data_IF_942561527029
#
_entry.id   IF_942561527029
#
_cell.length_a   1.000
_cell.length_b   1.000
_cell.length_c   1.000
_cell.angle_alpha   90.00
_cell.angle_beta   90.00
_cell.angle_gamma   90.00
#
_symmetry.space_group_name_H-M   'P 1'
#
loop_
_entity.id
_entity.type
_entity.pdbx_description
1 polymer ?
#
# COMPACT_ATOMS: atom_id res chain seq x y z
N UNK A 1 19.80 2.81 -12.40
CA UNK A 1 19.11 2.36 -12.45
C UNK A 1 18.91 1.32 -11.59
N UNK A 2 18.56 1.06 -10.50
CA UNK A 2 18.22 0.38 -8.90
C UNK A 2 16.97 -0.91 -10.16
N UNK A 3 18.06 -1.78 -9.57
CA UNK A 3 16.64 -2.92 -9.73
C UNK A 3 15.04 -3.13 -9.13
N UNK A 4 14.36 -2.97 -9.78
CA UNK A 4 12.81 -2.78 -9.34
C UNK A 4 12.14 -4.02 -8.69
N UNK A 5 12.57 -4.90 -8.80
CA UNK A 5 11.88 -6.40 -8.38
C UNK A 5 12.03 -6.34 -7.01
N UNK A 6 12.68 -6.00 -6.09
CA UNK A 6 12.71 -6.21 -4.86
C UNK A 6 12.62 -5.40 -3.43
N UNK A 7 11.39 -4.64 -4.02
CA UNK A 7 10.75 -3.85 -2.97
C UNK A 7 9.39 -4.43 -2.70
N UNK A 8 9.24 -4.34 -1.08
CA UNK A 8 8.11 -5.28 -0.94
C UNK A 8 7.15 -4.25 -0.78
N UNK A 9 6.12 -4.98 -2.24
CA UNK A 9 5.11 -4.17 -2.72
C UNK A 9 3.99 -4.18 -1.44
N UNK A 10 3.64 -2.96 -1.28
CA UNK A 10 1.88 -3.09 -0.38
C UNK A 10 0.65 -3.01 -0.96
N UNK A 11 0.58 -2.50 -2.49
CA UNK A 11 -0.70 -2.48 -3.40
C UNK A 11 -0.24 -2.00 -4.16
N UNK A 12 -0.59 -2.88 -5.17
CA UNK A 12 -0.67 -2.99 -6.92
C UNK A 12 -1.59 -2.19 -7.39
N UNK A 13 -1.52 -1.14 -8.48
CA UNK A 13 -2.85 -0.87 -9.39
C UNK A 13 -2.64 -1.16 -10.74
N UNK A 14 -3.13 -2.07 -11.61
CA UNK A 14 -3.25 -2.27 -12.78
C UNK A 14 -4.66 -1.33 -12.99
N UNK A 15 -4.10 -0.26 -14.54
CA UNK A 15 -5.09 0.57 -15.01
C UNK A 15 -5.05 0.22 -16.66
N UNK A 16 -4.56 -0.99 -17.29
CA UNK A 16 -4.35 -1.34 -18.38
C UNK A 16 -5.61 -1.47 -19.10
N UNK A 17 -6.58 -1.74 -18.48
CA UNK A 17 -8.01 -1.35 -19.52
C UNK A 17 -8.52 -0.37 -19.10
N UNK A 18 -8.19 0.76 -18.71
CA UNK A 18 -8.71 1.72 -18.13
C UNK A 18 -9.35 2.53 -19.44
N UNK A 19 -8.49 2.57 -20.33
CA UNK A 19 -9.15 3.04 -21.91
C UNK A 19 -9.99 2.14 -22.23
N UNK A 20 -10.29 1.14 -21.99
CA UNK A 20 -11.83 0.47 -22.47
C UNK A 20 -12.74 0.98 -21.69
N UNK A 21 -12.77 1.12 -20.35
CA UNK A 21 -13.81 1.38 -19.41
C UNK A 21 -14.03 2.41 -19.76
N UNK A 22 -13.23 3.65 -19.99
CA UNK A 22 -13.81 5.07 -20.48
C UNK A 22 -14.00 5.77 -21.31
N UNK A 23 -13.86 4.61 -22.66
CA UNK A 23 -14.27 4.57 -24.36
C UNK A 23 -15.94 4.40 -24.22
N UNK A 24 -16.68 2.78 -23.25
CA UNK A 24 -17.22 2.40 -23.07
C UNK A 24 -18.22 3.61 -22.44
N UNK A 25 -18.04 4.25 -20.99
CA UNK A 25 -18.28 5.80 -20.76
C UNK A 25 -18.17 6.32 -22.10
N UNK A 26 -17.95 7.61 -23.19
CA UNK A 26 -18.46 7.91 -23.37
C UNK A 26 -18.29 7.79 -25.19
N UNK A 27 -18.06 6.61 -25.70
CA UNK A 27 -18.68 5.95 -26.78
C UNK A 27 -17.06 7.00 -27.85
N UNK A 28 -16.70 7.38 -27.10
CA UNK A 28 -15.58 8.33 -28.01
C UNK A 28 -13.90 7.50 -27.91
N UNK A 29 -13.72 7.06 -29.00
CA UNK A 29 -12.18 6.81 -29.17
C UNK A 29 -11.02 7.48 -28.44
N UNK A 30 -10.30 6.80 -27.75
CA UNK A 30 -9.19 7.43 -26.52
C UNK A 30 -8.36 7.32 -26.81
N UNK A 31 -7.10 8.58 -27.61
CA UNK A 31 -5.71 8.22 -27.85
C UNK A 31 -5.41 9.16 -27.22
N UNK A 32 -3.82 8.63 -26.22
CA UNK A 32 -2.78 8.94 -26.00
C UNK A 32 -2.70 9.02 -24.50
N UNK A 33 -3.66 8.45 -23.83
CA UNK A 33 -4.36 7.90 -22.50
C UNK A 33 -2.76 7.96 -21.67
N UNK A 34 -2.73 7.18 -22.40
CA UNK A 34 -1.27 6.02 -21.82
C UNK A 34 0.41 6.68 -22.22
N UNK A 35 0.96 6.76 -21.30
CA UNK A 35 2.68 7.40 -21.99
C UNK A 35 3.29 5.88 -22.42
N UNK A 36 4.30 6.27 -23.28
CA UNK A 36 5.18 5.46 -23.70
C UNK A 36 6.28 5.34 -23.11
N UNK A 37 7.04 6.48 -22.73
CA UNK A 37 8.07 7.12 -22.14
C UNK A 37 8.17 6.57 -20.60
N UNK A 38 8.70 5.76 -20.30
CA UNK A 38 9.74 5.46 -18.89
C UNK A 38 10.17 6.40 -18.12
N UNK A 39 10.59 6.97 -18.36
CA UNK A 39 11.39 8.22 -18.26
C UNK A 39 10.78 9.57 -18.36
N UNK A 40 9.83 9.62 -18.37
CA UNK A 40 8.43 10.34 -18.52
C UNK A 40 8.23 11.07 -16.50
N UNK A 41 8.27 12.26 -16.43
CA UNK A 41 8.22 13.09 -14.55
C UNK A 41 7.13 12.68 -14.78
N UNK A 42 6.25 12.33 -13.18
CA UNK A 42 5.84 11.60 -12.40
C UNK A 42 4.25 12.87 -12.24
N UNK A 43 3.42 12.72 -12.23
CA UNK A 43 2.10 14.04 -11.83
C UNK A 43 2.49 15.27 -12.58
N UNK A 44 2.99 15.19 -13.97
CA UNK A 44 3.14 16.30 -14.75
C UNK A 44 2.13 15.84 -16.16
N UNK A 45 1.20 15.32 -15.79
CA UNK A 45 0.56 15.49 -16.85
C UNK A 45 0.62 14.48 -17.94
N UNK A 46 1.84 13.71 -18.00
CA UNK A 46 2.48 13.12 -19.42
C UNK A 46 2.15 11.90 -19.47
N UNK A 47 0.49 11.46 -19.03
CA UNK A 47 0.29 10.38 -20.02
C UNK A 47 -0.70 9.35 -18.37
N UNK A 48 -1.16 8.76 -18.19
CA UNK A 48 -1.04 7.42 -18.08
C UNK A 48 -0.22 5.89 -17.92
N UNK A 49 0.09 5.62 -16.44
CA UNK A 49 0.93 4.33 -16.83
C UNK A 49 0.52 2.91 -16.26
N UNK A 50 1.03 2.47 -17.08
CA UNK A 50 -0.17 0.82 -16.70
C UNK A 50 -0.25 0.06 -15.56
N UNK A 51 1.02 0.50 -14.75
CA UNK A 51 1.09 -0.25 -13.74
C UNK A 51 1.69 0.30 -12.55
N UNK A 52 0.87 0.85 -11.55
CA UNK A 52 1.30 2.00 -9.95
C UNK A 52 1.81 0.79 -9.14
N UNK A 53 2.78 1.03 -8.48
CA UNK A 53 3.33 0.18 -7.28
C UNK A 53 3.20 0.56 -6.07
N UNK A 54 2.57 0.52 -4.91
CA UNK A 54 3.04 1.44 -3.71
C UNK A 54 3.90 0.45 -2.52
N UNK A 55 4.93 1.64 -1.95
CA UNK A 55 5.65 1.07 -1.05
C UNK A 55 4.77 1.69 0.35
N UNK A 56 5.81 1.15 1.49
CA UNK A 56 5.54 2.32 2.59
C UNK A 56 5.84 3.59 2.89
N UNK A 57 7.06 3.64 1.89
CA UNK A 57 7.59 5.01 1.49
C UNK A 57 7.31 5.69 0.55
N UNK A 58 6.63 5.28 -0.90
CA UNK A 58 6.72 5.78 -2.09
C UNK A 58 6.00 4.74 -2.94
N UNK A 59 5.81 5.23 -4.33
CA UNK A 59 5.17 4.87 -5.32
C UNK A 59 6.17 4.62 -6.87
N UNK A 60 6.24 3.79 -6.99
CA UNK A 60 6.81 3.60 -8.82
C UNK A 60 5.61 3.47 -9.65
N UNK A 61 5.65 3.48 -10.68
CA UNK A 61 4.22 3.86 -11.84
C UNK A 61 5.36 3.46 -13.34
N UNK A 62 4.97 2.04 -14.03
CA UNK A 62 5.75 1.90 -14.71
C UNK A 62 4.73 1.48 -16.31
N UNK A 63 5.42 1.85 -17.58
CA UNK A 63 4.67 1.50 -18.57
C UNK A 63 4.62 -0.12 -19.21
N UNK A 64 6.19 -0.54 -18.71
CA UNK A 64 6.05 -2.17 -18.75
C UNK A 64 6.56 -2.63 -17.44
N UNK A 65 6.65 -4.09 -17.65
CA UNK A 65 6.70 -5.39 -16.43
C UNK A 65 8.42 -4.46 -15.78
N UNK A 66 9.38 -3.93 -16.37
CA UNK A 66 10.54 -3.48 -16.26
C UNK A 66 11.07 -2.45 -16.35
N UNK A 67 10.07 -1.47 -16.85
CA UNK A 67 10.13 0.07 -17.42
C UNK A 67 9.53 1.30 -16.46
N UNK A 68 10.16 1.93 -15.61
CA UNK A 68 9.33 2.86 -14.92
C UNK A 68 9.70 3.50 -13.94
N UNK A 69 9.74 4.72 -13.18
CA UNK A 69 9.51 5.61 -12.48
C UNK A 69 9.24 5.77 -11.34
N UNK A 70 9.91 5.42 -10.12
CA UNK A 70 10.08 6.23 -8.82
C UNK A 70 9.33 7.72 -8.12
N UNK A 71 8.65 7.86 -7.13
CA UNK A 71 8.40 9.73 -6.81
C UNK A 71 9.06 9.24 -5.63
N UNK A 72 9.50 10.24 -5.00
CA UNK A 72 10.61 10.44 -4.05
C UNK A 72 10.45 9.34 -3.02
N UNK A 73 10.93 9.06 -2.00
CA UNK A 73 10.63 8.47 -0.66
C UNK A 73 10.75 9.38 0.14
N UNK A 74 9.67 9.13 0.66
CA UNK A 74 9.49 10.10 2.28
C UNK A 74 9.08 9.36 3.20
N UNK A 75 9.22 8.98 4.77
CA UNK A 75 8.61 8.41 5.85
C UNK A 75 6.96 9.28 5.69
N UNK A 76 6.34 7.70 6.05
CA UNK A 76 4.95 8.03 6.75
C UNK A 76 4.37 8.59 5.19
N UNK A 77 4.53 8.35 3.72
CA UNK A 77 3.48 8.37 3.06
C UNK A 77 2.14 8.46 2.61
N UNK A 78 1.74 9.03 2.12
CA UNK A 78 0.44 9.60 1.99
C UNK A 78 -0.13 8.38 1.21
N UNK A 79 -1.09 7.37 1.16
CA UNK A 79 -1.73 6.50 0.23
C UNK A 79 -2.84 7.77 -0.71
N UNK A 80 -2.67 8.20 -1.52
CA UNK A 80 -3.44 8.91 -2.13
C UNK A 80 -3.32 9.01 -3.78
N UNK A 81 -4.14 7.41 -4.23
CA UNK A 81 -4.08 6.58 -5.50
C UNK A 81 -4.68 7.47 -6.48
N UNK A 82 -5.80 7.68 -5.96
CA UNK A 82 -7.16 8.91 -7.28
C UNK A 82 -5.91 10.29 -7.58
N UNK A 83 -5.89 10.76 -6.37
CA UNK A 83 -4.76 12.19 -6.95
C UNK A 83 -3.39 12.05 -7.77
N UNK A 84 -2.96 10.81 -7.53
CA UNK A 84 -1.97 10.59 -8.30
C UNK A 84 -2.16 9.91 -9.52
N UNK A 85 -3.18 9.67 -10.18
CA UNK A 85 -4.17 8.58 -11.41
C UNK A 85 -4.19 10.12 -11.97
N UNK A 86 -4.83 10.44 -11.62
CA UNK A 86 -5.91 11.81 -12.09
C UNK A 86 -4.81 12.61 -12.34
N UNK A 87 -3.32 12.61 -12.09
CA UNK A 87 -2.11 14.28 -11.71
C UNK A 87 -1.24 13.55 -12.93
N UNK A 88 -1.52 12.18 -13.13
CA UNK A 88 -0.52 11.86 -14.34
C UNK A 88 -1.38 11.71 -15.82
N UNK A 89 -2.81 11.55 -15.46
CA UNK A 89 -3.87 12.29 -16.87
C UNK A 89 -3.98 13.27 -17.60
N UNK A 90 -4.02 13.10 -18.34
CA UNK A 90 -4.11 14.38 -19.65
C UNK A 90 -5.35 15.25 -19.10
N UNK A 91 -5.29 16.25 -18.95
CA UNK A 91 -6.21 17.40 -18.04
C UNK A 91 -7.62 17.06 -18.53
N UNK A 92 -8.04 16.25 -20.01
CA UNK A 92 -9.71 16.05 -20.46
C UNK A 92 -9.78 14.87 -19.78
N UNK A 93 -8.92 14.20 -19.56
CA UNK A 93 -9.05 12.38 -19.15
C UNK A 93 -9.22 12.46 -17.53
N UNK A 94 -8.50 13.71 -16.74
CA UNK A 94 -9.19 14.29 -15.72
C UNK A 94 -10.33 14.22 -14.76
N UNK A 95 -10.91 14.89 -15.51
CA UNK A 95 -12.35 15.78 -15.67
C UNK A 95 -13.22 14.94 -15.77
N UNK A 96 -13.26 14.03 -17.38
CA UNK A 96 -14.35 12.52 -17.44
C UNK A 96 -13.89 11.73 -16.40
N UNK A 97 -13.16 11.62 -15.67
CA UNK A 97 -12.76 10.47 -14.66
C UNK A 97 -13.13 11.19 -12.85
N UNK A 98 -13.10 12.42 -13.00
CA UNK A 98 -13.68 13.06 -11.71
C UNK A 98 -15.35 13.14 -12.09
N UNK A 99 -15.90 12.79 -13.13
CA UNK A 99 -17.28 12.91 -13.49
C UNK A 99 -17.65 11.43 -13.41
N UNK A 100 -17.10 10.52 -13.40
CA UNK A 100 -17.42 9.22 -13.71
C UNK A 100 -17.86 8.48 -11.63
N UNK A 101 -16.41 9.23 -11.34
CA UNK A 101 -16.06 8.12 -9.98
C UNK A 101 -16.61 9.61 -9.16
N UNK A 102 -18.14 9.37 -8.62
CA UNK A 102 -18.40 10.55 -7.67
C UNK A 102 -18.37 10.04 -6.54
N UNK A 103 -18.30 8.77 -6.33
CA UNK A 103 -18.37 8.14 -4.74
C UNK A 103 -17.76 7.14 -4.68
N UNK A 104 -16.58 7.10 -4.63
CA UNK A 104 -15.84 5.51 -3.66
C UNK A 104 -14.65 6.32 -2.44
N UNK A 105 -14.47 4.99 -1.82
CA UNK A 105 -13.51 5.34 -0.65
C UNK A 105 -11.98 5.53 -1.83
N UNK A 106 -12.05 5.24 -2.87
CA UNK A 106 -10.87 5.53 -3.13
C UNK A 106 -10.22 6.73 -3.74
N UNK A 107 -11.56 7.64 -3.63
CA UNK A 107 -11.30 9.22 -3.78
C UNK A 107 -10.86 9.42 -2.71
N UNK A 108 -11.22 9.33 -1.93
CA UNK A 108 -11.23 10.05 -0.47
C UNK A 108 -9.83 9.89 0.47
N UNK A 109 -8.78 10.79 -0.29
CA UNK A 109 -7.62 10.67 -0.28
C UNK A 109 -7.05 11.42 1.25
N UNK A 110 -7.75 12.09 2.07
CA UNK A 110 -7.79 12.51 3.35
C UNK A 110 -7.87 11.11 4.13
N UNK A 111 -8.96 10.40 4.43
CA UNK A 111 -9.27 9.18 4.48
C UNK A 111 -8.32 8.04 4.43
N UNK A 112 -7.68 8.26 3.54
CA UNK A 112 -6.72 7.00 3.00
C UNK A 112 -5.20 7.52 3.80
N UNK A 113 -4.85 8.89 3.29
CA UNK A 113 -3.80 9.25 3.73
C UNK A 113 -3.51 9.44 5.26
N UNK A 114 -4.34 9.93 5.64
CA UNK A 114 -4.70 9.74 7.69
C UNK A 114 -4.26 8.77 7.97
N UNK A 115 -5.18 7.42 7.54
CA UNK A 115 -5.13 6.01 8.31
C UNK A 115 -3.96 5.39 7.42
N UNK A 116 -2.91 5.42 6.33
CA UNK A 116 -1.72 4.84 6.20
C UNK A 116 -1.06 5.79 6.58
N UNK A 117 -0.53 6.75 6.91
CA UNK A 117 0.28 7.98 7.54
C UNK A 117 0.70 7.44 9.37
N UNK A 118 -1.08 6.88 10.22
CA UNK A 118 -0.86 6.40 11.22
C UNK A 118 -0.54 4.81 11.10
N UNK A 119 -0.88 4.42 10.15
CA UNK A 119 -0.56 2.93 10.23
C UNK A 119 0.93 2.57 10.31
N UNK A 120 1.85 3.45 9.46
CA UNK A 120 3.31 3.45 9.29
C UNK A 120 4.09 3.65 10.37
N UNK A 121 3.59 4.35 11.33
CA UNK A 121 4.15 4.83 12.76
C UNK A 121 3.92 3.82 13.49
N UNK A 122 2.58 3.11 13.41
CA UNK A 122 2.16 1.89 14.06
C UNK A 122 3.38 0.79 14.06
N UNK A 123 3.57 0.22 12.37
CA UNK A 123 4.55 -0.71 12.59
C UNK A 123 6.19 -0.61 12.79
N UNK A 124 5.98 1.13 12.31
CA UNK A 124 7.76 1.40 12.70
C UNK A 124 7.98 0.96 14.62
N UNK A 125 7.14 1.51 14.81
CA UNK A 125 7.42 1.63 16.60
C UNK A 125 7.18 0.24 16.55
N UNK A 126 6.28 -1.16 16.55
CA UNK A 126 6.16 -2.28 16.73
C UNK A 126 7.46 -2.75 15.99
N UNK A 127 8.20 -2.82 15.44
CA UNK A 127 9.43 -3.08 14.89
C UNK A 127 10.55 -2.64 15.76
N UNK A 128 10.59 -1.89 16.29
CA UNK A 128 11.62 -0.73 17.36
C UNK A 128 11.48 -1.66 18.44
N UNK A 129 9.96 -2.04 18.82
CA UNK A 129 10.01 -2.82 20.21
C UNK A 129 10.21 -4.82 19.61
N UNK A 130 10.34 -4.68 18.61
CA UNK A 130 10.53 -6.08 18.56
C UNK A 130 12.02 -6.48 18.58
N UNK A 131 12.81 -5.36 18.21
CA UNK A 131 13.85 -5.34 18.18
C UNK A 131 14.69 -4.63 19.79
N UNK A 132 14.07 -4.36 20.30
CA UNK A 132 14.40 -4.33 21.80
C UNK A 132 14.03 -5.42 22.64
N UNK A 133 13.06 -6.05 22.21
CA UNK A 133 12.39 -7.40 23.05
C UNK A 133 13.53 -8.22 22.54
N UNK A 134 14.01 -8.17 21.51
CA UNK A 134 15.52 -9.46 21.05
C UNK A 134 16.32 -8.46 21.66
N UNK A 135 16.87 -7.50 22.07
CA UNK A 135 18.02 -7.33 22.65
C UNK A 135 18.05 -7.69 24.21
N UNK A 136 16.84 -6.86 24.57
CA UNK A 136 16.54 -7.28 25.99
C UNK A 136 16.74 -8.93 26.59
N UNK A 137 16.30 -9.54 25.64
CA UNK A 137 16.15 -11.44 25.79
C UNK A 137 17.54 -12.00 25.66
N UNK A 138 18.22 -11.23 25.11
CA UNK A 138 19.79 -11.74 24.49
C UNK A 138 20.43 -11.66 26.43
N UNK A 139 20.18 -10.38 27.16
CA UNK A 139 20.40 -10.29 28.20
C UNK A 139 20.29 -11.13 29.65
N UNK A 140 21.29 -12.19 30.30
CA UNK A 140 21.20 -12.95 31.22
C UNK A 140 20.62 -11.89 32.41
N UNK A 141 19.82 -11.58 32.77
CA UNK A 141 19.03 -11.08 33.75
C UNK A 141 17.28 -11.21 33.80
N UNK A 142 17.07 -11.52 35.30
CA UNK A 142 15.29 -11.94 35.49
C UNK A 142 14.55 -10.41 34.84
N UNK A 143 14.89 -9.66 35.21
CA UNK A 143 14.54 -7.74 35.16
C UNK A 143 14.19 -8.06 33.17
N UNK A 144 15.59 -8.55 32.53
CA UNK A 144 15.87 -8.28 31.17
C UNK A 144 14.49 -8.99 30.54
N UNK A 145 14.41 -10.46 30.88
CA UNK A 145 13.51 -10.83 30.25
C UNK A 145 11.84 -10.39 30.62
N UNK A 146 11.41 -10.28 31.88
CA UNK A 146 10.32 -9.22 31.92
C UNK A 146 10.22 -7.81 30.97
N UNK A 147 11.52 -7.44 30.45
CA UNK A 147 10.86 -6.21 29.64
C UNK A 147 11.01 -6.86 28.52
N UNK A 148 11.54 -7.82 28.39
CA UNK A 148 11.70 -8.34 26.76
C UNK A 148 10.08 -8.98 26.64
N UNK A 149 9.79 -9.23 27.46
CA UNK A 149 7.88 -9.62 27.14
C UNK A 149 7.24 -8.52 27.35
N UNK A 150 7.50 -7.47 28.00
CA UNK A 150 6.35 -6.66 27.72
C UNK A 150 7.24 -5.42 26.67
N UNK A 151 7.86 -5.83 25.94
CA UNK A 151 8.28 -4.72 24.56
C UNK A 151 7.36 -5.35 23.40
N UNK A 152 7.89 -7.56 23.69
CA UNK A 152 7.15 -8.39 22.79
C UNK A 152 5.62 -7.98 22.57
N UNK A 153 4.88 -8.10 23.95
CA UNK A 153 3.33 -7.54 23.66
C UNK A 153 3.05 -6.45 23.34
N UNK A 154 3.53 -5.42 23.53
CA UNK A 154 3.29 -3.96 22.79
C UNK A 154 3.85 -3.95 21.61
N UNK A 155 4.94 -4.45 20.79
CA UNK A 155 5.16 -4.73 20.07
C UNK A 155 4.10 -5.71 18.53
N UNK A 156 3.51 -6.54 19.03
CA UNK A 156 2.87 -7.28 18.65
C UNK A 156 1.16 -6.79 18.38
N UNK A 157 0.98 -6.06 19.29
CA UNK A 157 -0.27 -5.32 19.39
C UNK A 157 -0.21 -4.07 18.48
N UNK A 158 1.17 -3.26 18.32
CA UNK A 158 1.38 -1.82 17.63
C UNK A 158 1.36 -3.20 15.82
N UNK A 159 2.09 -3.92 15.75
CA UNK A 159 2.42 -4.68 14.31
C UNK A 159 0.99 -5.20 14.26
N UNK A 160 -0.01 -5.98 14.82
CA UNK A 160 -1.42 -6.50 14.35
C UNK A 160 -2.40 -4.55 13.82
N UNK A 161 -2.32 -3.59 14.45
CA UNK A 161 -3.43 -2.32 14.44
C UNK A 161 -2.36 -1.56 12.86
N UNK A 162 -1.28 -1.87 13.13
CA UNK A 162 -0.71 -1.37 11.73
C UNK A 162 -0.78 -2.70 10.26
N UNK A 163 -1.07 -3.51 10.58
CA UNK A 163 -1.36 -4.18 9.66
C UNK A 163 -2.89 -4.81 9.29
N UNK A 164 -3.46 -4.58 10.56
CA UNK A 164 -4.85 -4.11 10.52
C UNK A 164 -5.65 -2.99 9.16
N UNK A 165 -5.20 -1.94 9.37
CA UNK A 165 -5.21 -0.91 9.22
C UNK A 165 -5.04 -0.94 7.57
N UNK A 166 -3.98 -1.13 7.27
CA UNK A 166 -3.36 -1.87 6.02
C UNK A 166 -4.46 -2.61 5.11
N UNK A 167 -5.19 -3.48 5.80
CA UNK A 167 -5.25 -4.65 5.16
C UNK A 167 -7.13 -4.04 4.62
N UNK A 168 -7.93 -3.35 5.68
CA UNK A 168 -8.75 -2.41 5.63
C UNK A 168 -8.48 -1.36 4.69
N UNK A 169 -7.79 -0.82 4.42
CA UNK A 169 -7.75 0.14 3.62
C UNK A 169 -7.42 -0.17 2.23
N UNK A 170 -7.40 -1.38 1.98
CA UNK A 170 -6.79 -2.14 0.89
C UNK A 170 -8.21 -2.29 -0.04
N UNK A 171 -8.43 -3.64 1.15
CA UNK A 171 -9.95 -3.68 0.63
C UNK A 171 -11.44 -2.70 0.72
N UNK A 172 -11.22 -1.25 1.16
CA UNK A 172 -11.66 -0.31 0.68
C UNK A 172 -11.64 0.10 -0.59
N UNK A 173 -10.74 0.35 -0.55
CA UNK A 173 -10.22 0.63 -2.43
C UNK A 173 -10.30 -0.52 -3.34
N UNK A 174 -10.62 -1.36 -2.71
CA UNK A 174 -10.46 -2.83 -4.24
C UNK A 174 -12.29 -2.22 -4.15
N UNK A 175 -12.97 -1.83 -3.75
CA UNK A 175 -14.52 -1.45 -4.11
C UNK A 175 -14.70 -0.73 -5.64
N UNK A 176 -13.32 -0.25 -5.73
CA UNK A 176 -13.28 0.48 -7.08
C UNK A 176 -13.04 -0.88 -8.24
N UNK A 177 -13.30 -2.21 -8.19
CA UNK A 177 -12.78 -2.87 -9.20
C UNK A 177 -13.99 -3.22 -9.68
N UNK A 178 -15.16 -3.22 -8.77
CA UNK A 178 -16.62 -3.49 -8.85
C UNK A 178 -16.76 -2.58 -9.54
N UNK A 179 -16.59 -0.81 -10.34
CA UNK A 179 -17.71 -0.38 -10.57
C UNK A 179 -17.53 -0.26 -11.89
N UNK A 180 -18.90 -0.08 -12.64
CA UNK A 180 -19.53 -0.65 -14.05
C UNK A 180 -19.25 0.52 -14.52
N UNK A 181 -19.05 0.64 -15.55
CA UNK A 181 -19.05 1.95 -16.65
C UNK A 181 -20.08 1.91 -17.73
N UNK A 182 -20.34 2.75 -18.88
CA UNK A 182 -21.25 2.83 -20.00
C UNK A 182 -22.92 2.06 -20.08
N UNK A 183 -23.15 1.70 -21.31
CA UNK A 183 -24.89 1.67 -21.34
C UNK A 183 -25.00 0.51 -20.91
N UNK A 184 -26.07 0.45 -19.94
CA UNK A 184 -27.05 -0.52 -19.62
C UNK A 184 -27.14 -1.84 -20.54
N UNK A 185 -26.65 -2.03 -21.81
CA UNK A 185 -26.46 -2.76 -23.03
C UNK A 185 -25.29 -3.61 -22.77
N UNK A 186 -24.07 -2.94 -22.77
CA UNK A 186 -22.95 -3.13 -22.81
C UNK A 186 -22.20 -2.75 -21.63
N UNK A 187 -22.57 -3.20 -20.47
CA UNK A 187 -21.58 -2.91 -18.66
C UNK A 187 -20.10 -3.05 -19.03
N UNK A 188 -19.00 -1.98 -19.24
CA UNK A 188 -17.84 -2.26 -18.97
C UNK A 188 -17.00 -2.04 -17.92
N UNK A 189 -16.45 -2.56 -17.04
CA UNK A 189 -15.70 -2.29 -15.87
C UNK A 189 -14.28 -1.24 -16.21
N UNK A 190 -14.25 -0.50 -15.22
CA UNK A 190 -13.29 0.88 -15.48
C UNK A 190 -12.24 0.76 -15.33
N UNK A 191 -11.39 -0.42 -15.56
CA UNK A 191 -10.27 -0.97 -16.14
C UNK A 191 -9.32 -0.30 -14.65
N UNK A 192 -9.56 -0.24 -13.89
CA UNK A 192 -8.44 0.37 -12.74
C UNK A 192 -8.68 -0.25 -11.21
N UNK A 193 -7.90 -1.72 -11.25
CA UNK A 193 -7.92 -2.03 -10.12
C UNK A 193 -6.88 -2.19 -9.41
N UNK A 194 -7.43 -2.93 -8.47
CA UNK A 194 -6.43 -2.74 -6.99
C UNK A 194 -6.54 -4.14 -6.47
N UNK A 195 -5.26 -4.16 -5.76
CA UNK A 195 -4.55 -5.98 -5.49
C UNK A 195 -3.74 -5.39 -4.35
N UNK A 196 -3.62 -6.60 -3.16
CA UNK A 196 -2.71 -6.26 -2.16
C UNK A 196 -1.46 -7.03 -2.99
N UNK A 197 -0.45 -6.84 -2.11
CA UNK A 197 1.11 -6.62 -2.37
C UNK A 197 1.86 -7.51 -1.17
N UNK A 198 2.84 -8.48 -0.85
CA UNK A 198 3.40 -9.58 -0.66
C UNK A 198 3.57 -8.75 0.58
N UNK A 199 3.95 -7.44 0.99
CA UNK A 199 4.53 -6.62 1.63
C UNK A 199 3.24 -6.47 3.04
N UNK A 200 2.18 -6.92 2.95
CA UNK A 200 0.97 -7.11 3.80
C UNK A 200 1.27 -8.40 4.69
N UNK A 201 1.48 -9.31 3.69
CA UNK A 201 1.63 -10.95 4.55
C UNK A 201 3.01 -11.05 5.21
N UNK A 202 3.85 -10.15 4.88
CA UNK A 202 5.21 -9.95 5.47
C UNK A 202 5.15 -9.23 7.24
N UNK A 203 4.35 -7.98 7.01
CA UNK A 203 3.45 -7.72 8.48
C UNK A 203 2.85 -8.61 9.47
N UNK A 204 1.88 -9.67 8.92
CA UNK A 204 1.26 -10.72 9.07
C UNK A 204 2.00 -12.26 10.20
N UNK A 205 3.05 -11.87 8.80
CA UNK A 205 4.00 -12.72 9.27
C UNK A 205 5.03 -12.74 10.63
N UNK A 206 5.53 -10.83 10.77
CA UNK A 206 6.00 -10.32 11.76
C UNK A 206 5.11 -10.60 13.00
N UNK A 207 4.03 -10.06 13.10
CA UNK A 207 3.07 -10.45 14.00
C UNK A 207 2.85 -11.28 14.71
N UNK A 208 2.65 -12.59 14.10
CA UNK A 208 2.68 -13.97 14.21
C UNK A 208 3.91 -14.81 14.99
N UNK A 209 5.15 -14.64 14.49
CA UNK A 209 6.42 -14.67 15.13
C UNK A 209 6.90 -13.88 16.38
N UNK A 210 6.55 -12.54 16.15
CA UNK A 210 6.46 -12.19 17.65
C UNK A 210 5.50 -12.81 18.84
N UNK A 211 4.31 -13.20 18.31
CA UNK A 211 3.32 -13.03 19.47
C UNK A 211 3.61 -14.32 19.61
N UNK A 212 4.03 -16.01 19.00
CA UNK A 212 5.12 -16.63 19.25
C UNK A 212 6.12 -17.03 20.19
N UNK A 213 6.85 -15.58 19.98
CA UNK A 213 8.41 -15.47 20.73
C UNK A 213 8.07 -14.80 22.70
N UNK A 214 6.70 -15.00 22.53
CA UNK A 214 6.21 -14.27 24.00
C UNK A 214 5.95 -15.97 25.21
N UNK A 215 6.06 -16.89 24.62
CA UNK A 215 5.98 -17.98 25.44
C UNK A 215 7.40 -18.32 25.58
N UNK A 216 8.33 -18.41 24.36
CA UNK A 216 9.55 -18.72 25.58
C UNK A 216 9.83 -17.97 26.41
N UNK A 217 10.19 -16.85 26.00
CA UNK A 217 10.09 -15.55 27.11
C UNK A 217 9.21 -15.67 28.03
N UNK A 218 8.24 -15.66 28.33
CA UNK A 218 7.57 -16.44 29.68
C UNK A 218 8.21 -17.57 30.50
N UNK A 219 8.42 -18.51 29.85
CA UNK A 219 8.62 -19.40 30.04
C UNK A 219 10.25 -19.06 30.73
N UNK A 220 11.08 -18.60 30.16
CA UNK A 220 12.24 -18.12 30.64
C UNK A 220 11.92 -17.32 32.02
N UNK A 221 11.27 -16.45 31.98
CA UNK A 221 11.30 -15.28 33.33
C UNK A 221 10.81 -16.34 34.25
N UNK A 222 9.82 -17.49 34.26
CA UNK A 222 9.33 -18.28 35.48
C UNK A 222 10.50 -18.98 35.76
N UNK A 223 11.39 -19.86 34.94
CA UNK A 223 12.26 -20.72 35.09
C UNK A 223 13.77 -20.10 35.10
N UNK A 224 13.83 -18.87 35.32
CA UNK A 224 15.24 -18.55 35.58
C UNK A 224 15.36 -18.63 37.21
N UNK A 225 16.55 -19.78 37.56
CA UNK A 225 17.15 -20.10 38.65
C UNK A 225 18.18 -19.57 37.77
N UNK A 226 18.60 -18.20 38.80
CA UNK A 226 19.98 -17.54 39.42
C UNK A 226 21.04 -18.30 39.92
#
# INVERSE_FOLDING_TARGET
MGNVLLWPRVIRIPTTDHREGLYAALSDPIEGLYTTNASAPLQQRAGLRNYYDWGLYGYCAYVNSSAGTCSNMTAANRFEPYKILTSDMLGNYSSFTDYIITSSTFIDSPYLGNFTNGAYYLLLIGTICAALALLCGILKHPFAFLLSTAFAIIGSAMLLIGATIWTVIIKKTESINGFIVGNASDPSPLGITVSMGNAIYLAWAAFATLLASILPYMISCCTFRG
#
